data_IF_602378864716
#
_entry.id   IF_602378864716
#
_cell.length_a   1.000
_cell.length_b   1.000
_cell.length_c   1.000
_cell.angle_alpha   90.00
_cell.angle_beta   90.00
_cell.angle_gamma   90.00
#
_symmetry.space_group_name_H-M   'P 1'
#
loop_
_entity.id
_entity.type
_entity.pdbx_description
1 polymer ?
#
# COMPACT_ATOMS: atom_id res chain seq x y z
N UNK A 1 14.22 -2.76 30.63
CA UNK A 1 15.50 -1.74 30.71
C UNK A 1 16.33 -1.58 28.76
N UNK A 2 16.22 -0.63 28.62
CA UNK A 2 16.74 -0.78 27.22
C UNK A 2 18.12 -0.72 26.93
N UNK A 3 18.95 -1.30 26.47
CA UNK A 3 20.32 -1.40 26.38
C UNK A 3 21.04 -0.54 25.44
N UNK A 4 20.84 1.06 25.92
CA UNK A 4 20.88 2.17 24.87
C UNK A 4 22.27 2.07 24.03
N UNK A 5 23.37 1.08 24.22
CA UNK A 5 24.34 0.50 23.27
C UNK A 5 23.81 -0.16 22.13
N UNK A 6 22.91 -1.46 22.19
CA UNK A 6 22.84 -1.91 21.30
C UNK A 6 21.48 -1.44 20.41
N UNK A 7 20.39 -0.69 20.69
CA UNK A 7 19.69 -0.22 20.41
C UNK A 7 20.17 1.29 19.45
N UNK A 8 21.12 1.53 19.97
CA UNK A 8 21.63 2.63 19.02
C UNK A 8 23.08 2.16 17.71
N UNK A 9 23.36 0.95 18.35
CA UNK A 9 23.98 0.25 17.32
C UNK A 9 23.11 0.31 15.77
N UNK A 10 23.35 1.31 15.36
CA UNK A 10 23.20 1.57 13.57
C UNK A 10 23.88 -0.11 12.68
N UNK A 11 22.62 -0.68 12.24
CA UNK A 11 23.36 -2.20 11.77
C UNK A 11 24.62 -2.41 10.98
N UNK A 12 25.46 -1.20 11.02
CA UNK A 12 26.57 -1.35 10.06
C UNK A 12 26.08 -0.41 8.85
N UNK A 13 25.05 -0.74 8.34
CA UNK A 13 24.65 0.26 7.12
C UNK A 13 23.76 1.26 7.16
N UNK A 14 24.32 2.17 6.71
CA UNK A 14 24.22 3.41 6.60
C UNK A 14 23.02 4.26 6.06
N UNK A 15 21.54 4.78 6.11
CA UNK A 15 20.11 4.55 5.25
C UNK A 15 20.71 5.61 4.09
N UNK A 16 20.58 4.44 2.82
CA UNK A 16 21.03 4.95 1.75
C UNK A 16 19.80 5.46 1.38
N UNK A 17 19.89 7.00 1.45
CA UNK A 17 18.46 7.92 1.02
C UNK A 17 19.08 9.08 0.01
N UNK A 18 18.02 9.63 -0.65
CA UNK A 18 18.55 10.72 -1.74
C UNK A 18 19.01 11.92 -0.76
N UNK A 19 19.14 12.36 0.97
CA UNK A 19 19.16 12.95 1.40
C UNK A 19 20.24 12.62 2.65
N UNK A 20 21.15 11.23 2.14
CA UNK A 20 22.15 11.20 3.17
C UNK A 20 23.33 11.79 3.20
N UNK A 21 23.23 12.16 4.26
CA UNK A 21 24.79 13.69 4.06
C UNK A 21 26.20 12.94 4.24
N UNK A 22 26.08 11.67 3.62
CA UNK A 22 27.47 10.66 2.97
C UNK A 22 27.98 10.63 1.74
N UNK A 23 29.14 11.43 1.27
CA UNK A 23 29.23 10.90 -0.50
C UNK A 23 29.24 9.49 -0.49
N UNK A 24 28.84 9.46 -1.52
CA UNK A 24 28.61 7.70 -2.05
C UNK A 24 29.56 6.87 -2.17
N UNK A 25 30.91 7.79 -2.55
CA UNK A 25 32.18 7.05 -2.90
C UNK A 25 32.93 6.21 -1.75
N UNK A 26 31.98 6.39 -0.36
CA UNK A 26 32.90 5.65 0.86
C UNK A 26 32.42 4.69 1.09
N UNK A 27 32.25 3.75 0.20
CA UNK A 27 31.72 2.47 -0.10
C UNK A 27 32.51 1.64 0.09
N UNK A 28 33.54 1.95 1.16
CA UNK A 28 34.97 0.93 1.26
C UNK A 28 34.64 0.13 2.67
N UNK A 29 34.52 -1.17 2.36
CA UNK A 29 33.97 -2.44 3.04
C UNK A 29 35.36 -2.44 4.14
N UNK A 30 34.67 -2.15 5.72
CA UNK A 30 35.92 -2.18 6.58
C UNK A 30 36.11 -3.38 6.92
N UNK A 31 37.57 -3.69 7.65
CA UNK A 31 37.69 -5.06 7.29
C UNK A 31 37.42 -5.66 8.52
N UNK A 32 35.98 -6.29 8.05
CA UNK A 32 35.66 -7.10 9.21
C UNK A 32 34.08 -7.56 8.49
N UNK A 33 33.36 -7.42 7.86
CA UNK A 33 32.68 -7.73 7.22
C UNK A 33 32.53 -9.13 6.70
N UNK A 34 32.15 -10.40 7.07
CA UNK A 34 31.37 -11.32 6.78
C UNK A 34 30.38 -11.50 6.88
N UNK A 35 29.41 -11.50 5.95
CA UNK A 35 28.33 -12.30 5.43
C UNK A 35 26.90 -10.83 5.58
N UNK A 36 27.21 -9.67 5.40
CA UNK A 36 25.87 -8.61 5.12
C UNK A 36 25.11 -9.37 4.10
N UNK A 37 23.92 -9.80 3.68
CA UNK A 37 23.20 -10.55 3.14
C UNK A 37 22.73 -9.10 2.12
N UNK A 38 22.99 -9.31 0.69
CA UNK A 38 22.93 -8.05 0.06
C UNK A 38 20.93 -7.94 -0.18
N UNK A 39 20.59 -6.95 0.41
CA UNK A 39 19.11 -6.45 0.47
C UNK A 39 18.84 -6.35 -1.13
N UNK A 40 18.36 -7.37 -1.45
CA UNK A 40 17.38 -7.16 -3.50
C UNK A 40 16.56 -5.59 -3.29
N UNK A 41 16.98 -5.07 -4.32
CA UNK A 41 16.69 -3.36 -4.34
C UNK A 41 15.20 -3.65 -4.26
N UNK A 42 14.62 -2.99 -3.36
CA UNK A 42 13.18 -2.39 -3.39
C UNK A 42 12.62 -1.96 -5.06
N UNK A 43 11.63 -3.25 -5.75
CA UNK A 43 11.33 -2.89 -6.54
C UNK A 43 10.44 -1.05 -7.28
N UNK A 44 11.37 -0.65 -8.10
CA UNK A 44 11.16 0.64 -8.72
C UNK A 44 9.28 0.80 -8.84
N UNK A 45 8.33 1.40 -7.88
CA UNK A 45 7.02 1.51 -8.21
C UNK A 45 6.84 2.72 -8.59
N UNK A 46 6.83 2.67 -10.39
CA UNK A 46 7.03 3.72 -10.85
C UNK A 46 5.29 4.29 -11.13
N UNK A 47 5.20 4.71 -9.79
CA UNK A 47 3.84 5.92 -10.16
C UNK A 47 3.93 7.11 -10.58
N UNK A 48 3.51 6.25 -11.94
CA UNK A 48 3.33 7.63 -13.02
C UNK A 48 2.02 8.40 -12.87
N UNK A 49 2.27 9.77 -13.34
CA UNK A 49 0.90 10.83 -12.85
C UNK A 49 0.18 10.62 -13.93
N UNK A 50 0.18 9.40 -15.16
CA UNK A 50 -0.70 9.06 -16.18
C UNK A 50 -1.95 8.18 -14.94
N UNK A 51 -0.79 7.12 -14.56
CA UNK A 51 -1.68 5.85 -14.06
C UNK A 51 -2.72 6.64 -12.67
N UNK A 52 -2.08 7.86 -12.00
CA UNK A 52 -2.80 8.16 -10.88
C UNK A 52 -4.24 8.95 -11.66
N UNK A 53 -3.96 9.52 -12.69
CA UNK A 53 -4.73 10.86 -13.81
C UNK A 53 -6.12 9.35 -14.18
N UNK A 54 -5.58 7.99 -14.31
CA UNK A 54 -6.69 7.14 -14.76
C UNK A 54 -7.12 6.68 -13.73
N UNK A 55 -6.92 6.46 -12.67
CA UNK A 55 -7.34 5.72 -11.54
C UNK A 55 -8.62 6.82 -10.72
N UNK A 56 -8.55 7.92 -11.01
CA UNK A 56 -9.22 9.12 -10.33
C UNK A 56 -10.06 9.34 -11.38
N UNK A 57 -10.08 9.24 -12.40
CA UNK A 57 -10.89 9.36 -13.39
C UNK A 57 -12.16 8.44 -13.62
N UNK A 58 -11.57 7.18 -13.67
CA UNK A 58 -12.35 5.93 -13.32
C UNK A 58 -13.32 6.05 -12.27
N UNK A 59 -12.40 6.56 -11.10
CA UNK A 59 -13.22 6.74 -9.58
C UNK A 59 -14.55 7.45 -9.94
N UNK A 60 -14.08 8.84 -10.20
CA UNK A 60 -15.27 10.11 -10.67
C UNK A 60 -16.18 9.52 -11.12
N UNK A 61 -15.72 8.76 -12.84
CA UNK A 61 -17.19 8.17 -13.50
C UNK A 61 -18.00 7.30 -12.91
N UNK A 62 -17.45 6.42 -11.89
CA UNK A 62 -18.27 5.53 -11.51
C UNK A 62 -18.84 6.05 -10.26
N UNK A 63 -18.51 7.14 -9.27
CA UNK A 63 -19.57 7.86 -8.82
C UNK A 63 -20.34 8.62 -9.56
N UNK A 64 -20.43 9.05 -10.35
CA UNK A 64 -21.41 9.69 -11.07
C UNK A 64 -22.45 9.52 -11.97
N UNK A 65 -22.01 8.69 -12.48
CA UNK A 65 -22.94 7.38 -12.85
C UNK A 65 -23.71 6.94 -12.66
N UNK A 66 -23.59 6.64 -10.94
CA UNK A 66 -24.20 5.30 -10.19
C UNK A 66 -24.08 5.36 -8.75
N UNK A 67 -24.09 6.66 -8.27
CA UNK A 67 -24.66 7.32 -7.26
C UNK A 67 -23.61 6.94 -6.25
N UNK A 68 -24.28 7.31 -4.91
CA UNK A 68 -23.84 6.59 -3.65
C UNK A 68 -24.54 5.71 -2.67
N UNK A 69 -24.13 4.66 -2.34
CA UNK A 69 -25.31 3.81 -1.60
C UNK A 69 -25.97 4.63 -0.09
N UNK A 70 -26.81 3.46 0.32
CA UNK A 70 -27.41 4.15 1.53
C UNK A 70 -26.13 3.59 2.80
N UNK A 71 -26.12 4.26 4.19
CA UNK A 71 -24.98 3.88 5.00
C UNK A 71 -25.10 2.40 5.43
N UNK A 72 -26.00 1.73 5.58
CA UNK A 72 -26.09 0.49 5.78
C UNK A 72 -25.77 -0.59 5.13
N UNK A 73 -25.96 -0.39 3.49
CA UNK A 73 -25.00 -1.40 2.70
C UNK A 73 -23.54 -0.94 2.27
N UNK A 74 -23.34 0.12 3.00
CA UNK A 74 -21.76 0.38 2.81
C UNK A 74 -20.98 -0.59 4.05
N UNK A 75 -21.59 -0.06 5.17
CA UNK A 75 -20.87 -0.89 6.37
C UNK A 75 -21.02 -2.74 6.27
N UNK A 76 -22.22 -2.96 5.63
CA UNK A 76 -22.81 -4.48 5.12
C UNK A 76 -21.34 -4.81 4.35
N UNK A 77 -20.85 -3.93 3.06
CA UNK A 77 -20.05 -4.04 2.13
C UNK A 77 -18.58 -3.78 2.98
N UNK A 78 -18.12 -3.34 3.99
CA UNK A 78 -17.25 -3.05 4.65
C UNK A 78 -16.89 -4.00 5.46
N UNK A 79 -17.84 -4.62 5.99
CA UNK A 79 -17.78 -5.77 7.00
C UNK A 79 -17.44 -7.28 6.25
N UNK A 80 -18.00 -7.22 5.15
CA UNK A 80 -17.18 -8.35 3.78
C UNK A 80 -15.90 -8.43 3.92
N UNK A 81 -15.04 -6.89 3.58
CA UNK A 81 -13.93 -6.93 3.44
C UNK A 81 -13.40 -7.32 4.42
N UNK A 82 -13.35 -6.73 5.41
CA UNK A 82 -12.73 -6.85 7.08
C UNK A 82 -12.52 -8.46 6.96
N UNK A 83 -13.33 -9.15 6.36
CA UNK A 83 -13.46 -10.62 6.76
C UNK A 83 -12.79 -11.09 5.62
N UNK A 84 -12.45 -10.76 4.32
CA UNK A 84 -11.24 -10.95 3.60
C UNK A 84 -10.14 -10.93 3.03
N UNK A 85 -9.43 -12.50 2.66
CA UNK A 85 -8.06 -12.91 2.67
C UNK A 85 -7.45 -11.53 1.91
N UNK A 86 -8.07 -10.80 1.20
CA UNK A 86 -7.09 -9.57 0.07
C UNK A 86 -7.48 -8.81 0.37
N UNK A 87 -8.20 -8.66 1.72
CA UNK A 87 -8.14 -7.29 3.02
C UNK A 87 -6.83 -6.88 3.55
N UNK A 88 -5.88 -5.91 2.89
CA UNK A 88 -5.16 -5.68 3.82
C UNK A 88 -5.20 -4.14 5.26
N UNK A 89 -5.06 -4.66 6.14
CA UNK A 89 -6.13 -3.81 7.37
C UNK A 89 -4.76 -2.50 7.34
N UNK A 90 -3.83 -3.07 7.44
CA UNK A 90 -3.28 -1.62 7.22
C UNK A 90 -3.38 -0.69 6.79
N UNK A 91 -3.48 -0.83 5.46
CA UNK A 91 -3.36 0.30 4.81
C UNK A 91 -5.01 0.50 4.47
N UNK A 92 -5.99 -0.30 4.94
CA UNK A 92 -7.23 -0.15 4.33
C UNK A 92 -7.76 -0.52 3.04
N UNK A 93 -6.98 -1.13 2.26
CA UNK A 93 -7.22 -1.06 0.70
C UNK A 93 -7.14 -2.65 0.30
N UNK A 94 -7.75 -3.21 -0.83
CA UNK A 94 -7.46 -4.65 -1.40
C UNK A 94 -6.15 -4.63 -2.24
N UNK A 95 -5.50 -5.90 -1.56
CA UNK A 95 -4.52 -6.24 -2.25
C UNK A 95 -4.47 -6.55 -3.72
N UNK A 96 -5.87 -7.33 -4.29
CA UNK A 96 -6.63 -7.43 -5.70
C UNK A 96 -6.91 -6.23 -6.29
N UNK A 97 -7.57 -5.18 -6.01
CA UNK A 97 -7.63 -3.73 -6.74
C UNK A 97 -6.71 -3.02 -6.46
N UNK A 98 -6.38 -3.24 -5.31
CA UNK A 98 -5.75 -1.71 -5.15
C UNK A 98 -6.17 -0.48 -4.19
N UNK A 99 -7.63 -0.56 -4.53
CA UNK A 99 -8.71 0.52 -4.30
C UNK A 99 -8.62 0.40 -2.51
N UNK A 100 -8.73 1.43 -2.45
CA UNK A 100 -9.20 2.01 -0.59
C UNK A 100 -10.79 1.71 -0.55
N UNK A 101 -10.89 0.58 0.35
CA UNK A 101 -12.34 0.08 0.54
C UNK A 101 -13.23 0.97 1.20
N UNK A 102 -12.93 2.07 1.84
CA UNK A 102 -13.63 3.05 2.76
C UNK A 102 -13.82 3.77 1.62
N UNK A 103 -13.58 4.42 0.65
CA UNK A 103 -14.09 4.60 -0.45
C UNK A 103 -15.05 4.05 -1.49
N UNK A 104 -14.52 2.96 -1.79
CA UNK A 104 -15.05 2.09 -2.91
C UNK A 104 -16.31 1.29 -2.41
N UNK A 105 -16.50 1.25 -1.35
CA UNK A 105 -17.76 0.81 -0.20
C UNK A 105 -19.04 2.07 -0.66
N UNK A 106 -18.58 3.33 -1.33
CA UNK A 106 -19.94 4.26 -1.26
C UNK A 106 -19.92 4.38 -2.56
N UNK A 107 -19.52 3.66 -3.24
CA UNK A 107 -20.02 3.48 -5.10
C UNK A 107 -21.46 2.44 -5.17
N UNK A 108 -22.08 3.25 -5.46
CA UNK A 108 -23.44 3.04 -6.07
C UNK A 108 -23.19 1.87 -7.16
N UNK A 109 -23.25 0.82 -7.77
CA UNK A 109 -23.01 0.11 -9.28
C UNK A 109 -22.81 -1.58 -8.52
N UNK A 110 -22.78 -2.26 -9.57
CA UNK A 110 -22.74 -3.58 -9.56
C UNK A 110 -21.78 -3.96 -8.84
N UNK A 111 -22.40 -4.78 -7.69
CA UNK A 111 -21.18 -5.56 -6.92
C UNK A 111 -20.18 -6.25 -7.48
N UNK A 112 -20.19 -7.16 -8.42
CA UNK A 112 -19.77 -7.93 -9.14
C UNK A 112 -18.75 -7.72 -9.89
N UNK A 113 -18.87 -5.83 -10.81
CA UNK A 113 -17.98 -5.35 -11.44
C UNK A 113 -17.17 -4.74 -10.53
N UNK A 114 -17.53 -4.10 -9.37
CA UNK A 114 -17.01 -3.77 -7.91
C UNK A 114 -15.67 -4.06 -7.64
N UNK A 115 -15.92 -5.92 -7.34
CA UNK A 115 -15.58 -6.30 -6.59
C UNK A 115 -15.12 -7.58 -7.24
N UNK A 116 -13.65 -7.86 -7.77
CA UNK A 116 -12.82 -8.16 -8.82
C UNK A 116 -13.15 -10.24 -8.26
N UNK A 117 -13.41 -10.61 -6.59
CA UNK A 117 -13.62 -11.29 -6.51
C UNK A 117 -15.24 -11.65 -6.18
N UNK A 118 -16.33 -10.75 -6.41
CA UNK A 118 -17.44 -10.99 -5.91
C UNK A 118 -18.10 -11.20 -5.01
N UNK A 119 -17.90 -10.80 -4.07
CA UNK A 119 -17.98 -11.25 -2.85
C UNK A 119 -19.03 -10.46 -2.09
N UNK A 120 -19.53 -9.29 -2.54
CA UNK A 120 -20.51 -8.40 -2.40
C UNK A 120 -21.83 -9.06 -2.80
N UNK A 121 -23.09 -8.95 -1.87
CA UNK A 121 -24.25 -9.47 -1.96
C UNK A 121 -25.16 -8.12 -2.78
N UNK A 122 -26.04 -8.23 -3.40
CA UNK A 122 -27.02 -6.86 -3.60
C UNK A 122 -27.88 -7.00 -2.39
#
# INVERSE_FOLDING_TARGET
MINSVEDLRSAGVLPTGPVSAWPKQRNVAGPGMRGAKEHKADPKIKATVAGLARGLGKTALQGILNGKVSREVREERYDICKACSAFRKQDKRCSECGCFMEAKTFIAGDPDMLCPLKKWSR
#
